data_IF_281966218193
#
_entry.id   IF_281966218193
#
_cell.length_a   1.000
_cell.length_b   1.000
_cell.length_c   1.000
_cell.angle_alpha   90.00
_cell.angle_beta   90.00
_cell.angle_gamma   90.00
#
_symmetry.space_group_name_H-M   'P 1'
#
loop_
_entity.id
_entity.type
_entity.pdbx_description
1 polymer ?
#
# COMPACT_ATOMS: atom_id res chain seq x y z
N UNK A 1 19.78 9.68 -4.83
CA UNK A 1 19.09 8.37 -4.33
C UNK A 1 19.44 7.01 -3.63
N UNK A 2 19.45 6.83 -2.38
CA UNK A 2 20.17 6.34 -1.65
C UNK A 2 19.75 4.55 -2.10
N UNK A 3 20.69 4.18 -2.48
CA UNK A 3 20.19 2.54 -2.90
C UNK A 3 21.51 1.41 -1.77
N UNK A 4 20.62 0.70 -1.61
CA UNK A 4 21.54 -0.69 -0.82
C UNK A 4 21.21 -0.90 0.98
N UNK A 5 20.08 0.25 1.45
CA UNK A 5 19.57 0.26 2.34
C UNK A 5 18.80 -1.16 2.63
N UNK A 6 18.23 -1.86 1.65
CA UNK A 6 17.16 -2.89 1.69
C UNK A 6 18.26 -4.08 2.10
N UNK A 7 18.17 -4.90 3.52
CA UNK A 7 19.55 -5.67 3.80
C UNK A 7 18.40 -7.40 3.26
N UNK A 8 19.48 -8.30 3.47
CA UNK A 8 18.03 -9.72 3.23
C UNK A 8 17.65 -9.82 4.73
N UNK A 9 17.67 -9.20 5.38
CA UNK A 9 16.92 -9.64 6.18
C UNK A 9 15.59 -9.13 6.88
N UNK A 10 14.99 -8.42 5.95
CA UNK A 10 13.72 -7.63 5.84
C UNK A 10 13.11 -8.86 5.02
N UNK A 11 11.45 -9.11 6.31
CA UNK A 11 10.96 -9.46 5.61
C UNK A 11 9.78 -9.54 4.66
N UNK A 12 9.94 -8.11 4.28
CA UNK A 12 9.33 -7.34 2.96
C UNK A 12 10.24 -8.03 2.14
N UNK A 13 11.74 -8.48 1.93
CA UNK A 13 12.08 -8.68 0.68
C UNK A 13 12.04 -10.35 0.69
N UNK A 14 11.59 -11.25 1.20
CA UNK A 14 11.60 -12.29 1.58
C UNK A 14 10.34 -12.96 1.11
N UNK A 15 9.21 -11.93 1.84
CA UNK A 15 7.97 -12.87 1.70
C UNK A 15 6.87 -12.07 0.39
N UNK A 16 7.54 -10.97 0.57
CA UNK A 16 6.11 -10.05 -0.31
C UNK A 16 6.94 -10.19 -1.86
N UNK A 17 7.68 -10.70 -2.14
CA UNK A 17 8.74 -10.28 -3.16
C UNK A 17 8.80 -12.22 -3.78
N UNK A 18 8.43 -12.67 -5.08
CA UNK A 18 8.32 -14.10 -5.38
C UNK A 18 9.72 -14.05 -5.82
N UNK A 19 10.16 -15.51 -5.99
CA UNK A 19 11.63 -15.75 -6.36
C UNK A 19 11.70 -14.84 -8.05
N UNK A 20 10.93 -14.57 -8.87
CA UNK A 20 10.81 -13.73 -10.38
C UNK A 20 11.46 -12.68 -9.84
N UNK A 21 11.11 -11.86 -8.63
CA UNK A 21 11.16 -10.28 -8.27
C UNK A 21 10.53 -9.76 -8.21
N UNK A 22 8.78 -10.28 -8.16
CA UNK A 22 7.69 -9.87 -8.89
C UNK A 22 7.00 -9.82 -7.29
N UNK A 23 5.86 -8.50 -7.52
CA UNK A 23 5.08 -8.59 -6.15
C UNK A 23 4.53 -10.17 -5.72
N UNK A 24 4.59 -10.90 -4.40
CA UNK A 24 3.58 -12.05 -3.87
C UNK A 24 2.30 -11.87 -3.91
N UNK A 25 1.59 -11.06 -4.59
CA UNK A 25 0.53 -10.76 -4.44
C UNK A 25 -0.90 -12.16 -3.81
N UNK A 26 -0.50 -13.62 -3.70
CA UNK A 26 -0.88 -14.59 -3.02
C UNK A 26 -0.70 -15.04 -1.82
N UNK A 27 0.90 -14.24 -1.20
CA UNK A 27 0.76 -13.87 0.03
C UNK A 27 0.36 -13.09 1.22
N UNK A 28 0.06 -12.45 -0.09
CA UNK A 28 -1.20 -11.23 0.90
C UNK A 28 -2.04 -11.51 0.95
N UNK A 29 -3.19 -12.10 -0.04
CA UNK A 29 -3.99 -12.50 -0.08
C UNK A 29 -4.32 -13.38 0.84
N UNK A 30 -3.31 -14.86 0.89
CA UNK A 30 -3.54 -15.50 2.25
C UNK A 30 -3.11 -15.40 3.51
N UNK A 31 -2.24 -14.61 3.97
CA UNK A 31 -1.85 -13.93 5.25
C UNK A 31 -3.04 -12.80 5.95
N UNK A 32 -3.00 -11.62 4.85
CA UNK A 32 -3.72 -10.32 4.87
C UNK A 32 -4.79 -10.31 4.47
N UNK A 33 -5.36 -11.30 3.55
CA UNK A 33 -6.70 -11.27 2.71
C UNK A 33 -7.79 -10.41 3.34
N UNK A 34 -8.34 -10.10 4.67
CA UNK A 34 -8.98 -9.58 5.70
C UNK A 34 -9.03 -8.57 5.89
N UNK A 35 -7.56 -7.94 5.82
CA UNK A 35 -7.68 -6.31 6.09
C UNK A 35 -8.66 -5.44 5.34
N UNK A 36 -9.06 -4.45 5.60
CA UNK A 36 -10.05 -3.05 4.95
C UNK A 36 -8.88 -2.13 4.68
N UNK A 37 -8.48 -2.04 3.27
CA UNK A 37 -7.90 -1.38 2.86
C UNK A 37 -8.33 -0.19 2.38
N UNK A 38 -7.36 0.98 1.45
CA UNK A 38 -8.22 1.58 0.49
C UNK A 38 -7.53 1.70 -0.82
N UNK A 39 -8.33 1.62 -1.68
CA UNK A 39 -7.74 1.33 -3.55
C UNK A 39 -8.47 2.34 -3.85
N UNK A 40 -7.72 3.07 -4.75
CA UNK A 40 -7.66 3.98 -5.70
C UNK A 40 -7.77 3.45 -7.16
N UNK A 41 -9.28 3.94 -7.97
CA UNK A 41 -8.97 3.46 -9.10
C UNK A 41 -8.22 4.61 -9.73
N UNK A 42 -7.27 4.09 -10.72
CA UNK A 42 -6.16 5.09 -11.68
C UNK A 42 -6.88 5.90 -12.63
N UNK A 43 -8.10 5.13 -13.40
CA UNK A 43 -8.66 5.15 -14.44
C UNK A 43 -9.74 6.51 -14.29
N UNK A 44 -10.47 6.47 -13.03
CA UNK A 44 -11.36 6.93 -12.83
C UNK A 44 -11.11 8.38 -11.68
N UNK A 45 -11.28 9.26 -12.69
CA UNK A 45 -10.89 10.88 -11.74
C UNK A 45 -12.39 11.25 -10.86
N UNK A 46 -11.94 11.59 -9.55
CA UNK A 46 -12.93 11.83 -8.72
C UNK A 46 -12.26 13.60 -8.40
N UNK A 47 -12.69 14.41 -8.97
CA UNK A 47 -12.61 15.69 -8.71
C UNK A 47 -10.55 16.35 -8.68
N UNK A 48 -10.02 16.44 -8.29
CA UNK A 48 -8.75 16.54 -8.06
C UNK A 48 -7.83 15.53 -7.87
N UNK A 49 -8.69 14.55 -7.53
CA UNK A 49 -7.92 13.05 -6.78
C UNK A 49 -8.85 12.32 -7.59
N UNK A 50 -8.48 10.46 -7.16
CA UNK A 50 -9.02 9.51 -7.91
C UNK A 50 -9.77 9.02 -6.99
N UNK A 51 -10.48 8.05 -7.79
CA UNK A 51 -11.30 7.60 -6.79
C UNK A 51 -11.63 6.51 -6.35
N UNK A 52 -11.84 6.38 -4.85
CA UNK A 52 -11.30 5.26 -3.81
C UNK A 52 -12.27 4.70 -3.06
N UNK A 53 -12.02 3.35 -3.14
CA UNK A 53 -13.24 2.47 -2.55
C UNK A 53 -12.35 2.04 -1.88
N UNK A 54 -13.22 1.52 0.10
CA UNK A 54 -12.80 0.18 0.84
C UNK A 54 -13.25 -1.04 0.25
N UNK A 55 -12.05 -2.19 0.31
CA UNK A 55 -12.09 -3.19 0.20
C UNK A 55 -11.28 -4.27 0.81
N UNK A 56 -11.37 -5.30 1.13
CA UNK A 56 -10.57 -6.32 1.23
C UNK A 56 -9.01 -6.71 0.59
N UNK A 57 -8.59 -6.98 1.30
CA UNK A 57 -6.87 -7.01 0.25
C UNK A 57 -6.84 -8.18 -0.44
N UNK A 58 -7.60 -9.31 -0.26
CA UNK A 58 -8.30 -10.26 -0.94
C UNK A 58 -9.03 -10.07 -2.23
N UNK A 59 -9.86 -8.92 -1.95
CA UNK A 59 -10.67 -8.62 -3.25
C UNK A 59 -9.71 -7.08 -4.01
N UNK A 60 -8.59 -6.84 -3.61
CA UNK A 60 -7.51 -5.86 -4.47
C UNK A 60 -7.16 -6.80 -4.87
N UNK A 61 -6.16 -7.44 -4.61
CA UNK A 61 -5.76 -8.83 -4.92
C UNK A 61 -6.12 -9.69 -6.42
N UNK A 62 -7.63 -9.99 -6.06
CA UNK A 62 -8.38 -10.53 -7.38
C UNK A 62 -8.41 -9.37 -8.61
N UNK A 63 -8.93 -7.55 -8.18
CA UNK A 63 -8.93 -7.49 -9.37
C UNK A 63 -7.35 -6.77 -10.24
N UNK A 64 -6.12 -7.20 -9.06
CA UNK A 64 -4.68 -6.73 -9.79
C UNK A 64 -4.92 -8.29 -11.06
N UNK A 65 -5.03 -9.27 -11.02
CA UNK A 65 -5.20 -10.53 -11.29
C UNK A 65 -6.32 -10.49 -12.64
N UNK A 66 -7.47 -9.73 -12.41
CA UNK A 66 -8.20 -9.22 -13.44
C UNK A 66 -7.70 -8.64 -14.92
N UNK A 67 -7.28 -7.77 -14.11
CA UNK A 67 -6.36 -6.27 -14.64
C UNK A 67 -5.16 -6.84 -15.78
N UNK A 68 -4.46 -7.60 -15.30
CA UNK A 68 -3.41 -8.32 -15.72
C UNK A 68 -3.94 -9.17 -16.80
N UNK A 69 -5.09 -10.05 -16.92
CA UNK A 69 -5.93 -10.58 -17.50
C UNK A 69 -6.11 -10.06 -18.95
N UNK A 70 -6.57 -8.79 -18.79
CA UNK A 70 -7.45 -8.05 -19.45
C UNK A 70 -6.13 -7.45 -20.49
N UNK A 71 -4.89 -7.19 -19.69
CA UNK A 71 -3.11 -6.47 -20.39
C UNK A 71 -3.08 -7.38 -21.41
N UNK A 72 -3.21 -8.69 -21.17
CA UNK A 72 -2.88 -9.71 -22.08
C UNK A 72 -3.21 -9.92 -23.40
N UNK A 73 -4.57 -9.58 -23.61
CA UNK A 73 -5.36 -9.92 -24.39
C UNK A 73 -6.18 -8.79 -25.32
N UNK A 74 -5.78 -7.93 -24.62
CA UNK A 74 -5.52 -6.31 -25.32
C UNK A 74 -4.53 -5.88 -26.41
N UNK A 75 -3.48 -6.42 -25.78
CA UNK A 75 -2.00 -6.58 -26.96
C UNK A 75 -2.24 -7.51 -28.20
N UNK A 76 -3.06 -7.82 -27.98
CA UNK A 76 -3.33 -9.20 -29.78
C UNK A 76 -4.30 -8.62 -30.24
N UNK A 77 -4.96 -8.01 -30.30
CA UNK A 77 -6.24 -7.68 -30.74
C UNK A 77 -5.73 -5.87 -31.10
N UNK A 78 -5.67 -5.55 -32.46
CA UNK A 78 -6.37 -4.45 -33.22
C UNK A 78 -7.82 -4.27 -33.35
N UNK A 79 -8.85 -3.45 -32.53
CA UNK A 79 -10.19 -4.09 -32.85
C UNK A 79 -10.88 -3.43 -31.56
N UNK A 80 -12.05 -2.63 -31.81
CA UNK A 80 -12.57 -2.07 -30.65
C UNK A 80 -13.64 -2.75 -29.79
N UNK A 81 -13.35 -2.82 -28.77
CA UNK A 81 -14.33 -3.62 -27.72
C UNK A 81 -14.83 -2.11 -27.25
N UNK A 82 -16.16 -2.16 -26.79
CA UNK A 82 -17.49 -1.60 -26.12
C UNK A 82 -17.41 -2.05 -25.03
N UNK A 83 -16.14 -2.61 -24.37
CA UNK A 83 -15.83 -2.96 -23.12
C UNK A 83 -15.45 -2.18 -21.72
N UNK A 84 -16.18 -2.40 -20.54
CA UNK A 84 -15.66 -1.61 -19.26
C UNK A 84 -14.11 -1.36 -19.30
N UNK A 85 -14.01 -0.05 -19.39
CA UNK A 85 -11.99 0.03 -18.85
C UNK A 85 -11.82 -0.49 -17.96
N UNK A 86 -10.82 -1.33 -17.72
CA UNK A 86 -10.13 -2.25 -16.35
C UNK A 86 -9.60 -1.40 -15.53
N UNK A 87 -10.11 -1.05 -14.90
CA UNK A 87 -9.87 -0.19 -13.81
C UNK A 87 -8.51 -0.53 -13.41
N UNK A 88 -7.79 0.40 -13.31
CA UNK A 88 -5.99 0.07 -12.87
C UNK A 88 -5.93 0.45 -11.32
N UNK A 89 -6.26 -0.99 -10.47
CA UNK A 89 -6.20 -0.23 -9.16
C UNK A 89 -4.83 0.00 -8.26
N UNK A 90 -5.24 0.69 -7.39
CA UNK A 90 -3.68 0.89 -6.38
C UNK A 90 -4.26 1.18 -5.23
N UNK A 91 -3.97 0.29 -4.14
CA UNK A 91 -3.91 -0.24 -2.76
C UNK A 91 -2.57 1.54 -2.29
N UNK A 92 -3.14 2.20 -1.43
CA UNK A 92 -2.83 3.48 -0.48
C UNK A 92 -2.85 3.60 0.59
N UNK A 93 -1.50 4.07 1.02
CA UNK A 93 -2.00 4.74 2.48
C UNK A 93 -2.15 3.18 3.73
N UNK A 94 -2.11 1.72 3.41
CA UNK A 94 -1.97 1.22 4.07
C UNK A 94 -1.70 0.91 5.33
N UNK A 95 -2.04 1.16 6.58
CA UNK A 95 -1.03 1.57 8.07
C UNK A 95 -1.01 -0.20 8.38
N UNK A 96 0.34 -1.36 7.45
CA UNK A 96 0.41 -2.26 8.10
C UNK A 96 0.89 -2.82 9.11
N UNK A 97 2.15 -1.76 9.67
CA UNK A 97 2.78 -1.90 10.57
C UNK A 97 2.07 -1.92 11.78
N UNK A 98 1.03 -0.54 12.06
CA UNK A 98 -0.11 -0.84 13.35
C UNK A 98 -1.00 -2.12 13.02
N UNK A 99 -1.40 -2.53 11.93
CA UNK A 99 -2.13 -3.29 12.22
C UNK A 99 -1.56 -4.79 12.40
N UNK A 100 -0.39 -4.73 11.62
CA UNK A 100 0.53 -5.82 12.21
C UNK A 100 2.17 -6.13 12.30
N UNK A 101 1.84 -5.48 13.87
CA UNK A 101 3.44 -5.23 14.45
C UNK A 101 3.99 -5.89 14.69
N UNK A 102 3.67 -7.65 15.06
CA UNK A 102 4.65 -8.57 15.52
C UNK A 102 5.12 -9.28 14.42
N UNK A 103 4.58 -8.43 12.94
CA UNK A 103 5.02 -8.88 11.46
C UNK A 103 6.99 -8.16 11.06
N UNK A 104 6.70 -7.42 11.72
CA UNK A 104 8.22 -6.24 11.20
C UNK A 104 8.73 -6.17 10.07
N UNK A 105 7.79 -5.79 9.02
CA UNK A 105 8.46 -5.84 7.53
C UNK A 105 9.82 -5.55 7.21
N UNK A 106 10.59 -4.87 7.89
CA UNK A 106 11.70 -3.86 7.80
C UNK A 106 12.50 -3.43 9.22
N UNK A 107 13.41 -3.14 9.02
CA UNK A 107 14.17 -2.67 10.18
C UNK A 107 14.38 -0.97 10.14
N UNK A 108 14.22 -0.16 10.74
CA UNK A 108 14.69 1.02 10.29
C UNK A 108 15.97 1.61 10.12
N UNK A 109 16.35 1.52 8.86
CA UNK A 109 18.07 1.85 9.08
C UNK A 109 18.91 2.92 9.73
N UNK A 110 19.44 3.07 10.10
CA UNK A 110 20.24 3.59 11.25
C UNK A 110 20.37 5.10 10.78
N UNK A 111 20.15 5.60 9.59
CA UNK A 111 20.32 6.71 9.44
C UNK A 111 18.54 7.68 9.07
N UNK A 112 18.01 6.53 9.25
CA UNK A 112 16.36 7.10 9.61
C UNK A 112 15.82 6.89 10.96
N UNK A 113 16.73 6.58 12.29
CA UNK A 113 16.50 6.09 13.46
C UNK A 113 16.11 7.62 14.33
N UNK A 114 16.00 8.62 13.80
CA UNK A 114 15.95 10.09 14.46
C UNK A 114 13.52 10.15 13.87
N UNK A 115 13.34 8.88 14.42
CA UNK A 115 11.96 8.96 13.89
C UNK A 115 10.85 9.25 15.15
N UNK A 116 11.00 10.22 15.65
CA UNK A 116 10.65 11.17 16.95
C UNK A 116 9.32 10.58 16.92
N UNK A 117 8.65 10.97 15.38
CA UNK A 117 6.94 11.24 15.53
C UNK A 117 6.51 9.69 15.45
N UNK A 118 7.13 8.87 14.77
CA UNK A 118 6.29 7.32 15.03
C UNK A 118 7.13 6.93 16.35
N UNK A 119 8.13 7.24 17.12
CA UNK A 119 8.31 6.78 18.45
C UNK A 119 7.57 7.54 19.45
N UNK A 120 6.64 8.68 19.29
CA UNK A 120 6.00 9.09 19.63
C UNK A 120 4.21 8.40 20.03
N UNK A 121 3.86 8.79 18.29
CA UNK A 121 2.76 7.86 18.46
C UNK A 121 2.36 6.17 18.73
N UNK A 122 3.94 5.23 18.52
CA UNK A 122 3.86 3.82 19.17
C UNK A 122 3.92 3.76 20.39
N UNK A 123 4.36 5.14 21.51
CA UNK A 123 4.12 5.07 22.94
C UNK A 123 3.11 5.77 23.73
N UNK A 124 2.81 6.50 22.77
CA UNK A 124 1.18 7.85 23.90
C UNK A 124 0.20 7.58 22.47
N UNK A 125 -0.69 6.07 23.38
CA UNK A 125 -1.82 6.49 22.18
C UNK A 125 -2.69 7.99 22.47
N UNK A 126 -3.15 8.82 21.45
CA UNK A 126 -3.36 9.81 21.44
C UNK A 126 -4.99 9.30 21.28
N UNK A 127 -5.60 9.43 22.65
CA UNK A 127 -6.77 9.45 23.04
C UNK A 127 -7.32 8.79 24.29
N UNK A 128 -6.49 9.36 25.51
CA UNK A 128 -7.47 9.33 26.92
C UNK A 128 -8.22 10.28 27.24
N UNK A 129 -9.03 10.68 26.24
CA UNK A 129 -10.21 11.55 26.65
C UNK A 129 -11.64 10.07 27.01
N UNK A 130 -11.67 9.44 28.12
CA UNK A 130 -12.74 8.58 28.92
C UNK A 130 -13.95 9.76 29.06
N UNK A 131 -14.58 9.41 27.88
CA UNK A 131 -15.82 9.99 27.39
C UNK A 131 -16.83 9.01 27.14
N UNK A 132 -17.62 8.24 28.30
CA UNK A 132 -18.28 6.81 28.06
C UNK A 132 -18.94 6.78 26.74
N UNK A 133 -19.40 7.28 26.41
CA UNK A 133 -20.35 7.62 24.95
C UNK A 133 -20.29 7.66 23.61
N UNK A 134 -19.19 7.07 22.86
CA UNK A 134 -19.34 6.48 21.29
C UNK A 134 -18.65 5.06 21.17
N UNK A 135 -20.16 4.84 20.82
CA UNK A 135 -20.26 3.26 20.16
C UNK A 135 -19.19 3.33 19.03
N UNK A 136 -18.37 3.76 18.54
CA UNK A 136 -17.51 4.01 17.11
C UNK A 136 -16.18 4.99 17.91
N UNK A 137 -15.29 3.87 17.94
CA UNK A 137 -14.12 3.45 18.85
C UNK A 137 -12.88 3.44 17.72
N UNK A 138 -13.17 3.97 16.50
CA UNK A 138 -11.85 4.73 16.23
C UNK A 138 -10.77 5.77 16.88
N UNK A 139 -10.05 5.40 17.45
CA UNK A 139 -9.08 5.89 18.33
C UNK A 139 -8.17 6.34 17.41
N UNK A 140 -8.23 7.51 16.53
CA UNK A 140 -7.12 7.64 15.87
C UNK A 140 -5.19 7.57 16.22
N UNK A 141 -4.90 6.53 16.13
CA UNK A 141 -3.40 6.42 16.25
C UNK A 141 -3.27 6.07 14.58
N UNK A 142 -3.16 7.49 14.24
CA UNK A 142 -2.08 6.69 12.72
C UNK A 142 -0.40 6.53 12.93
N UNK A 143 -0.04 5.83 12.53
CA UNK A 143 1.89 5.38 12.21
C UNK A 143 1.95 6.69 11.00
N UNK A 144 3.14 7.05 10.79
CA UNK A 144 3.83 7.54 8.99
C UNK A 144 4.09 6.16 8.61
N UNK A 145 3.45 5.42 8.27
CA UNK A 145 4.37 4.08 8.22
C UNK A 145 3.40 3.51 7.36
N UNK A 146 3.52 3.50 5.57
CA UNK A 146 2.18 3.15 4.80
C UNK A 146 3.00 2.05 4.05
N UNK A 147 2.03 1.22 3.63
CA UNK A 147 2.42 0.40 2.22
C UNK A 147 1.46 0.72 1.24
N UNK A 148 2.64 0.40 -0.17
CA UNK A 148 1.44 0.91 -1.29
C UNK A 148 1.78 -0.11 -2.26
N UNK A 149 0.68 -0.32 -3.15
CA UNK A 149 0.64 -1.65 -3.97
C UNK A 149 0.27 -1.45 -4.89
N UNK A 150 0.40 -1.71 -5.86
CA UNK A 150 -0.33 -1.19 -7.67
C UNK A 150 0.50 -1.97 -8.87
N UNK A 151 -0.89 -2.42 -9.55
CA UNK A 151 -0.31 -2.83 -11.08
C UNK A 151 0.72 -2.02 -11.91
N UNK A 152 1.00 -2.08 -12.71
CA UNK A 152 1.49 -1.58 -13.83
C UNK A 152 0.59 -0.32 -14.46
N UNK A 153 1.35 0.87 -14.58
CA UNK A 153 0.36 2.12 -14.66
C UNK A 153 -0.48 2.43 -13.85
N UNK A 154 -0.22 1.94 -12.48
CA UNK A 154 -0.54 3.13 -11.18
C UNK A 154 0.35 3.80 -10.73
N UNK A 155 -0.36 5.02 -10.46
CA UNK A 155 0.20 6.16 -9.86
C UNK A 155 -0.26 6.85 -8.72
N UNK A 156 0.36 7.93 -8.33
CA UNK A 156 -0.33 8.78 -7.12
C UNK A 156 -0.41 10.51 -7.79
N UNK A 157 -1.11 10.90 -7.51
CA UNK A 157 -1.27 12.80 -8.22
C UNK A 157 -0.22 13.21 -7.76
N UNK A 158 0.30 14.30 -7.75
CA UNK A 158 1.40 15.48 -7.22
C UNK A 158 0.64 16.11 -6.05
N UNK A 159 1.41 15.46 -4.76
CA UNK A 159 1.39 16.37 -3.58
C UNK A 159 2.16 16.80 -2.84
N UNK A 160 2.31 17.18 -1.80
CA UNK A 160 3.16 17.74 -0.63
C UNK A 160 2.57 17.14 0.67
N UNK A 161 3.61 15.91 1.22
CA UNK A 161 3.68 16.13 2.92
C UNK A 161 3.61 16.92 3.36
N UNK A 162 2.69 17.09 4.38
CA UNK A 162 1.64 17.64 5.67
C UNK A 162 2.67 18.29 6.43
N UNK A 163 3.71 17.68 6.98
CA UNK A 163 4.68 17.96 7.70
C UNK A 163 6.12 18.20 7.06
N UNK A 164 6.43 17.79 5.85
CA UNK A 164 7.56 17.95 5.07
C UNK A 164 8.47 17.12 5.57
N UNK A 165 7.49 16.36 5.99
CA UNK A 165 8.47 15.13 6.62
C UNK A 165 8.81 13.57 5.87
N UNK A 166 9.79 13.48 5.57
CA UNK A 166 9.72 11.74 4.14
C UNK A 166 8.75 10.90 5.22
N UNK A 167 7.60 10.42 4.63
CA UNK A 167 6.84 9.22 5.41
C UNK A 167 7.69 8.02 5.01
N UNK A 168 7.66 6.66 5.85
CA UNK A 168 8.20 5.51 5.66
C UNK A 168 7.56 4.51 4.64
N UNK A 169 7.72 4.73 3.56
CA UNK A 169 6.59 4.26 2.52
C UNK A 169 7.63 3.22 2.82
N UNK A 170 6.53 1.85 1.90
CA UNK A 170 6.86 0.50 1.42
C UNK A 170 6.37 0.13 0.10
N UNK A 171 6.98 0.69 -0.93
CA UNK A 171 5.88 0.47 -2.39
C UNK A 171 6.30 -0.95 -2.98
N UNK A 172 5.51 -1.51 -3.90
CA UNK A 172 5.12 -3.09 -4.26
C UNK A 172 4.62 -3.05 -5.90
N UNK A 173 5.62 -3.10 -6.69
CA UNK A 173 5.35 -2.80 -8.11
C UNK A 173 5.78 -3.51 -8.74
N UNK A 174 5.14 -3.73 -10.06
CA UNK A 174 5.48 -4.71 -10.78
C UNK A 174 6.64 -4.62 -11.51
N UNK A 175 6.92 -3.62 -12.22
CA UNK A 175 7.57 -2.68 -13.03
C UNK A 175 9.23 -2.68 -12.65
N UNK A 176 9.50 -3.91 -11.37
CA UNK A 176 10.84 -4.16 -11.52
C UNK A 176 11.86 -2.85 -10.80
N UNK A 177 11.49 -1.85 -10.31
CA UNK A 177 12.19 -0.83 -9.79
C UNK A 177 12.01 -0.85 -8.39
N UNK A 178 13.12 -1.78 -7.66
CA UNK A 178 12.65 -2.13 -6.17
C UNK A 178 12.10 -0.96 -5.09
N UNK A 179 10.97 -2.09 -4.72
CA UNK A 179 10.81 -1.22 -3.11
C UNK A 179 11.04 0.15 -2.64
N UNK A 180 10.74 1.12 -3.04
CA UNK A 180 11.07 2.14 -2.53
C UNK A 180 10.53 3.19 -1.33
#
# INVERSE_FOLDING_TARGET
>A
MLTGLMDNHWKACTDWVNPNGKPNLQFFSTHFGSSKVQVADCDTRDFTDQKREDMLVSDFVRLCFKYEGSAVQCSNQIGVSNGDSASVPYLKDWHFVKEYPDYVPYITPMFFCDDWLNLYLDNFRMNTYSDRDQQNKEICCYDYRFVYMGVKGSWTPLHADVFRAAPKALQIDEDGEKIR
#
